data_IF_315975899559
#
_entry.id   IF_315975899559
#
_cell.length_a   1.000
_cell.length_b   1.000
_cell.length_c   1.000
_cell.angle_alpha   90.00
_cell.angle_beta   90.00
_cell.angle_gamma   90.00
#
_symmetry.space_group_name_H-M   'P 1'
#
loop_
_entity.id
_entity.type
_entity.pdbx_description
1 polymer ?
#
# COMPACT_ATOMS: atom_id res chain seq x y z
N UNK A 1 6.51 2.38 4.40
CA UNK A 1 6.49 1.91 2.52
C UNK A 1 6.60 0.32 3.08
N UNK A 2 5.93 -0.41 2.39
CA UNK A 2 5.74 -1.69 1.99
C UNK A 2 6.72 -2.35 1.23
N UNK A 3 7.47 -3.02 1.61
CA UNK A 3 8.49 -3.45 0.46
C UNK A 3 8.47 -5.33 0.56
N UNK A 4 9.25 -5.67 -0.57
CA UNK A 4 9.16 -7.14 -0.57
C UNK A 4 8.79 -7.93 -2.22
N UNK A 5 9.58 -8.81 -2.38
CA UNK A 5 8.90 -9.60 -3.80
C UNK A 5 7.66 -9.62 -4.20
N UNK A 6 7.21 -10.20 -5.09
CA UNK A 6 6.47 -10.57 -5.95
C UNK A 6 5.40 -11.69 -5.16
N UNK A 7 4.37 -11.36 -4.90
CA UNK A 7 3.39 -12.50 -3.92
C UNK A 7 3.91 -12.73 -2.81
N UNK A 8 4.72 -11.94 -2.01
CA UNK A 8 4.97 -11.94 -0.69
C UNK A 8 3.88 -11.53 -0.13
N UNK A 9 2.93 -11.10 -0.22
CA UNK A 9 1.15 -10.93 0.55
C UNK A 9 1.23 -9.21 1.19
N UNK A 10 1.97 -8.59 0.10
CA UNK A 10 1.83 -7.00 0.28
C UNK A 10 -0.16 -6.52 -0.04
N UNK A 11 -0.45 -7.17 -0.97
CA UNK A 11 -2.19 -6.73 -1.35
C UNK A 11 -2.78 -7.52 -0.10
N UNK A 12 -2.69 -8.62 0.86
CA UNK A 12 -3.34 -8.98 2.03
C UNK A 12 -3.03 -7.80 3.09
N UNK A 13 -1.84 -7.44 2.98
CA UNK A 13 -1.29 -6.56 4.01
C UNK A 13 -2.00 -5.07 4.24
N UNK A 14 -2.29 -4.67 2.66
CA UNK A 14 -2.76 -3.74 2.62
C UNK A 14 -4.32 -3.30 2.61
N UNK A 15 -5.11 -4.69 2.13
CA UNK A 15 -6.34 -4.72 2.31
C UNK A 15 -6.83 -4.88 4.13
N UNK A 16 -5.49 -5.82 4.86
CA UNK A 16 -6.15 -5.73 6.17
C UNK A 16 -5.96 -4.46 6.60
N UNK A 17 -5.31 -3.86 6.53
CA UNK A 17 -5.04 -2.26 6.66
C UNK A 17 -6.26 -1.01 6.61
N UNK A 18 -6.11 -1.61 5.41
CA UNK A 18 -7.70 -0.48 4.77
C UNK A 18 -9.02 -0.94 5.55
N UNK A 19 -9.01 -2.46 5.82
CA UNK A 19 -10.38 -2.60 6.56
C UNK A 19 -10.69 -2.67 7.63
N UNK A 20 -9.11 -2.83 8.38
CA UNK A 20 -9.43 -3.06 9.95
C UNK A 20 -8.91 -1.37 10.71
N UNK A 21 -7.84 -0.97 9.89
CA UNK A 21 -6.81 0.14 10.22
C UNK A 21 -7.19 1.45 9.50
N UNK A 22 -8.01 1.56 8.49
CA UNK A 22 -8.40 2.82 7.73
C UNK A 22 -6.96 3.54 7.37
N UNK A 23 -6.01 2.77 7.15
CA UNK A 23 -4.67 2.97 6.35
C UNK A 23 -4.91 2.79 4.62
N UNK A 24 -5.13 3.77 4.63
CA UNK A 24 -5.08 3.75 2.86
C UNK A 24 -3.63 3.35 2.04
N UNK A 25 -3.57 2.48 1.07
CA UNK A 25 -2.49 2.53 0.50
C UNK A 25 -2.85 2.19 -1.23
N UNK A 26 -1.43 2.54 -1.89
CA UNK A 26 -1.63 2.55 -3.20
C UNK A 26 -0.04 2.23 -4.16
N UNK A 27 -0.06 0.63 -4.80
CA UNK A 27 0.97 0.51 -5.31
C UNK A 27 1.99 1.43 -6.58
N UNK A 28 2.58 1.35 -6.50
CA UNK A 28 3.34 1.95 -7.61
C UNK A 28 2.97 1.26 -8.92
N UNK A 29 2.94 -0.04 -8.71
CA UNK A 29 2.69 -0.44 -10.11
C UNK A 29 0.58 -0.63 -10.56
N UNK A 30 0.10 -0.04 -9.92
CA UNK A 30 -1.12 0.04 -10.40
C UNK A 30 -1.32 1.93 -10.72
N UNK A 31 -0.54 2.56 -9.82
CA UNK A 31 -0.61 3.85 -10.02
C UNK A 31 0.22 4.17 -11.93
N UNK A 32 1.19 3.92 -11.47
CA UNK A 32 1.97 3.26 -12.90
C UNK A 32 1.01 3.32 -13.79
N UNK A 33 0.54 2.00 -13.82
CA UNK A 33 -0.66 1.73 -14.92
C UNK A 33 -1.67 2.67 -15.73
N UNK A 34 -2.40 3.32 -14.76
CA UNK A 34 -3.04 4.81 -14.71
C UNK A 34 -2.11 5.79 -15.81
N UNK A 35 -1.20 6.08 -15.29
CA UNK A 35 -0.46 7.30 -15.35
C UNK A 35 0.28 7.10 -16.96
N UNK A 36 1.00 6.38 -16.90
CA UNK A 36 1.84 5.79 -18.73
C UNK A 36 2.12 4.45 -18.72
N UNK A 37 2.10 3.97 -17.93
CA UNK A 37 2.60 2.42 -18.15
C UNK A 37 1.64 1.83 -19.40
N UNK A 38 0.53 1.93 -19.52
CA UNK A 38 -1.04 1.61 -20.12
C UNK A 38 -0.68 2.00 -21.57
N UNK A 39 -0.14 3.86 -21.49
CA UNK A 39 -0.37 3.94 -23.10
C UNK A 39 1.25 3.82 -23.34
N UNK A 40 2.26 3.67 -22.69
CA UNK A 40 3.61 3.06 -23.26
C UNK A 40 3.49 1.18 -23.95
N UNK A 41 2.33 0.56 -23.39
CA UNK A 41 2.05 -0.95 -24.04
C UNK A 41 1.48 -1.62 -24.48
N UNK A 42 -0.01 -0.49 -24.46
CA UNK A 42 -1.13 -0.97 -25.10
C UNK A 42 -0.98 -1.46 -26.59
N UNK A 43 -0.10 -0.94 -27.36
CA UNK A 43 -0.01 -1.39 -28.89
C UNK A 43 0.86 -2.23 -28.87
N UNK A 44 1.87 -3.11 -28.26
CA UNK A 44 2.58 -3.78 -27.99
C UNK A 44 1.91 -4.91 -27.59
N UNK A 45 1.24 -5.07 -26.88
CA UNK A 45 0.70 -5.98 -26.22
C UNK A 45 -1.20 -6.38 -26.55
N UNK A 46 -1.53 -5.41 -27.26
CA UNK A 46 -2.77 -4.87 -27.55
C UNK A 46 -3.92 -5.15 -26.44
N UNK A 47 -3.52 -4.44 -25.26
CA UNK A 47 -4.21 -4.13 -24.18
C UNK A 47 -5.10 -3.03 -24.73
N UNK A 48 -6.62 -3.23 -24.18
CA UNK A 48 -7.58 -2.73 -24.03
C UNK A 48 -8.17 -1.52 -23.07
N UNK A 49 -7.23 -1.95 -21.58
CA UNK A 49 -7.31 -0.89 -20.54
C UNK A 49 -6.47 -0.78 -19.51
N UNK A 50 -6.10 -0.10 -18.75
CA UNK A 50 -5.05 0.41 -17.93
C UNK A 50 -4.99 -1.06 -16.95
N UNK A 51 -6.61 -1.39 -16.61
CA UNK A 51 -6.59 -2.72 -15.89
C UNK A 51 -5.72 -4.15 -16.30
N UNK A 52 -6.50 -4.11 -17.36
CA UNK A 52 -5.55 -5.42 -18.37
C UNK A 52 -4.32 -5.42 -18.22
N UNK A 53 -3.31 -4.16 -18.68
CA UNK A 53 -2.54 -4.01 -18.90
C UNK A 53 -2.00 -4.12 -17.57
N UNK A 54 -2.31 -4.03 -16.15
CA UNK A 54 -1.92 -4.14 -14.53
C UNK A 54 -1.66 -5.60 -14.61
N UNK A 55 -2.79 -6.25 -15.28
CA UNK A 55 -3.75 -7.69 -14.96
C UNK A 55 -2.28 -8.23 -15.49
N UNK A 56 -1.93 -7.93 -16.40
CA UNK A 56 -0.86 -8.91 -17.45
C UNK A 56 1.00 -8.30 -16.91
N UNK A 57 0.86 -7.21 -16.19
CA UNK A 57 2.22 -6.85 -15.51
C UNK A 57 3.18 -8.26 -15.63
N UNK A 58 3.05 -8.91 -14.49
CA UNK A 58 3.65 -10.39 -14.12
C UNK A 58 4.73 -10.87 -15.05
N UNK A 59 4.16 -10.83 -16.54
CA UNK A 59 4.48 -11.57 -17.60
C UNK A 59 5.43 -10.89 -17.93
N UNK A 60 5.60 -9.02 -17.88
CA UNK A 60 6.78 -8.18 -18.29
C UNK A 60 7.48 -7.61 -17.27
N UNK A 61 7.27 -8.09 -15.93
CA UNK A 61 8.44 -7.86 -14.74
C UNK A 61 9.47 -6.57 -14.99
N UNK A 62 10.14 -7.07 -15.87
CA UNK A 62 11.50 -6.59 -16.54
C UNK A 62 11.01 -5.17 -16.95
N UNK A 63 10.28 -5.21 -17.99
CA UNK A 63 9.48 -3.94 -18.74
C UNK A 63 9.23 -2.72 -17.59
N UNK A 64 8.27 -3.32 -17.22
CA UNK A 64 7.72 -2.69 -15.59
C UNK A 64 8.55 -2.34 -14.99
N UNK A 65 9.47 -2.86 -14.39
CA UNK A 65 10.94 -2.64 -13.73
C UNK A 65 11.35 -1.16 -14.08
N UNK A 66 11.91 -1.37 -15.74
CA UNK A 66 12.81 -0.30 -16.43
C UNK A 66 11.96 0.90 -16.30
N UNK A 67 10.56 0.68 -16.87
CA UNK A 67 9.61 1.79 -17.32
C UNK A 67 9.00 2.65 -16.43
N UNK A 68 8.82 2.09 -14.70
CA UNK A 68 9.15 2.91 -13.72
C UNK A 68 10.27 3.46 -13.32
N UNK A 69 10.94 2.83 -13.58
CA UNK A 69 12.59 3.90 -13.20
C UNK A 69 12.78 5.16 -14.19
N UNK A 70 12.35 4.54 -15.71
CA UNK A 70 12.34 5.65 -16.09
C UNK A 70 11.40 7.18 -16.02
N UNK A 71 10.26 6.65 -15.90
CA UNK A 71 9.31 7.78 -15.38
C UNK A 71 9.61 8.50 -14.12
N UNK A 72 10.60 7.64 -13.30
CA UNK A 72 11.32 8.34 -12.22
C UNK A 72 12.03 8.89 -12.53
N UNK A 73 13.15 8.98 -12.95
CA UNK A 73 14.14 9.50 -13.46
C UNK A 73 13.84 11.04 -14.54
N UNK A 74 14.48 12.18 -14.23
CA UNK A 74 15.93 12.20 -13.18
C UNK A 74 15.25 12.72 -11.64
N UNK A 75 13.97 12.28 -11.29
CA UNK A 75 13.38 12.94 -9.81
C UNK A 75 13.34 11.39 -9.45
N UNK A 76 14.03 10.77 -8.83
CA UNK A 76 13.75 9.18 -8.58
C UNK A 76 12.25 8.91 -7.50
N UNK A 77 11.74 10.25 -6.99
CA UNK A 77 11.26 10.13 -5.65
C UNK A 77 9.40 10.11 -6.56
N UNK A 78 9.41 10.73 -7.94
CA UNK A 78 8.13 10.94 -8.67
C UNK A 78 7.23 10.42 -8.31
N UNK A 79 6.81 9.24 -8.51
CA UNK A 79 5.62 8.15 -8.19
C UNK A 79 5.57 8.09 -6.71
N UNK A 80 6.16 8.17 -6.01
CA UNK A 80 6.04 7.62 -4.16
C UNK A 80 5.67 8.94 -3.72
N UNK A 81 6.44 10.14 -4.37
CA UNK A 81 5.12 11.64 -3.74
C UNK A 81 3.88 12.06 -4.44
N UNK A 82 3.55 11.06 -5.74
CA UNK A 82 2.06 11.52 -5.69
C UNK A 82 1.24 10.40 -4.90
N UNK A 83 1.76 9.08 -4.40
CA UNK A 83 0.78 8.26 -3.72
C UNK A 83 0.68 8.70 -2.80
N UNK A 84 1.86 9.56 -1.64
CA UNK A 84 1.49 10.19 -0.70
C UNK A 84 1.10 11.43 -0.46
N UNK A 85 0.77 11.91 -1.84
CA UNK A 85 -0.36 12.90 -1.70
C UNK A 85 -1.49 12.64 -1.10
N UNK A 86 -2.28 11.20 -1.36
CA UNK A 86 -3.66 10.64 -1.18
C UNK A 86 -3.53 9.71 -0.35
N UNK A 87 -2.10 8.77 -0.40
CA UNK A 87 -2.48 7.55 0.90
C UNK A 87 -1.43 7.92 1.81
N UNK A 88 -1.73 6.47 2.65
CA UNK A 88 -1.16 6.50 3.83
C UNK A 88 0.17 5.36 3.31
N UNK A 89 0.14 4.54 2.97
CA UNK A 89 0.89 3.63 2.38
C UNK A 89 1.33 3.43 1.09
N UNK A 90 2.52 3.60 0.43
CA UNK A 90 2.87 3.17 -0.78
C UNK A 90 3.59 1.60 -0.69
N UNK A 91 3.10 1.05 -1.38
CA UNK A 91 3.73 -0.67 -1.86
C UNK A 91 4.29 -1.33 -3.44
N UNK A 92 5.34 -1.53 -3.32
CA UNK A 92 5.87 -2.09 -4.39
C UNK A 92 6.87 -1.23 -5.02
N UNK A 93 7.79 -0.39 -4.50
CA UNK A 93 8.82 0.29 -4.73
C UNK A 93 10.16 -1.09 -4.66
N UNK A 94 10.57 -1.32 -6.04
CA UNK A 94 11.49 -2.30 -6.62
C UNK A 94 13.08 -1.87 -6.88
N UNK A 95 13.32 -0.59 -7.39
CA UNK A 95 15.00 -0.53 -7.17
C UNK A 95 15.40 -0.10 -6.30
N UNK A 96 16.50 0.09 -5.79
CA UNK A 96 17.38 0.23 -4.67
C UNK A 96 17.58 1.77 -4.53
N UNK A 97 17.82 2.57 -5.92
CA UNK A 97 18.13 3.61 -5.86
C UNK A 97 16.82 4.28 -5.65
N UNK A 98 15.39 4.02 -6.17
CA UNK A 98 14.33 4.47 -5.96
C UNK A 98 14.05 4.68 -4.58
N UNK A 99 14.42 3.52 -3.79
CA UNK A 99 14.08 3.67 -2.20
C UNK A 99 15.22 4.49 -1.48
N UNK A 100 16.65 4.49 -1.91
CA UNK A 100 17.28 4.58 -1.28
C UNK A 100 17.31 6.76 -1.72
N UNK A 101 16.75 6.72 -2.79
CA UNK A 101 16.34 8.61 -2.54
C UNK A 101 15.11 8.88 -1.76
N UNK A 102 13.87 7.89 -1.81
CA UNK A 102 12.90 8.09 -1.25
C UNK A 102 12.97 8.25 0.75
N UNK A 103 14.17 7.18 0.68
CA UNK A 103 14.43 7.15 2.23
C UNK A 103 15.21 8.69 2.42
N UNK A 104 16.45 9.13 1.63
CA UNK A 104 17.04 10.16 2.21
C UNK A 104 16.34 11.94 2.21
N UNK A 105 15.28 12.09 1.40
CA UNK A 105 13.68 12.67 1.61
C UNK A 105 13.45 12.76 2.49
N UNK A 106 13.17 11.22 3.46
CA UNK A 106 12.69 11.41 4.92
C UNK A 106 10.82 11.14 4.50
N UNK A 107 10.23 10.42 2.92
CA UNK A 107 8.73 10.86 2.69
C UNK A 107 8.19 9.57 3.38
N UNK A 108 8.86 9.05 4.39
CA UNK A 108 8.13 7.55 5.10
C UNK A 108 8.71 7.53 6.74
N UNK A 109 8.01 7.21 7.74
CA UNK A 109 8.47 7.14 8.57
C UNK A 109 8.92 5.33 9.29
N UNK A 110 7.86 4.10 8.60
CA UNK A 110 9.04 2.89 8.15
C UNK A 110 8.93 2.38 7.37
N UNK A 111 10.19 1.54 7.20
CA UNK A 111 10.05 0.54 5.74
C UNK A 111 9.37 -0.93 6.32
N UNK A 112 8.64 -1.47 5.85
CA UNK A 112 8.26 -2.62 6.32
C UNK A 112 9.04 -3.92 5.70
N UNK A 113 9.37 -5.02 5.27
CA UNK A 113 9.90 -5.37 4.34
C UNK A 113 8.35 -7.47 4.69
N UNK A 114 8.01 -7.56 3.77
CA UNK A 114 6.98 -8.96 3.87
C UNK A 114 7.78 -9.86 3.13
N UNK A 115 8.26 -11.24 4.18
CA UNK A 115 8.81 -12.25 3.80
C UNK A 115 7.90 -13.35 3.55
N UNK A 116 8.00 -13.90 2.29
CA UNK A 116 7.19 -15.05 2.26
C UNK A 116 8.24 -16.69 2.67
N UNK A 117 9.28 -16.42 3.08
CA UNK A 117 10.03 -17.56 2.76
C UNK A 117 9.78 -18.47 1.66
N UNK A 118 9.99 -19.90 2.05
CA UNK A 118 9.75 -20.83 0.44
C UNK A 118 8.47 -20.84 -0.01
N UNK A 119 7.08 -20.00 0.66
CA UNK A 119 6.08 -19.94 0.27
C UNK A 119 6.01 -19.57 -1.29
N UNK A 120 6.63 -18.80 -1.63
CA UNK A 120 7.33 -18.39 -2.96
C UNK A 120 8.98 -18.78 -3.55
N UNK A 121 8.72 -18.78 -4.97
CA UNK A 121 10.19 -19.04 -5.75
C UNK A 121 11.20 -18.11 -5.90
N UNK A 122 10.96 -17.05 -5.34
CA UNK A 122 11.34 -15.72 -5.10
C UNK A 122 11.15 -14.73 -6.82
N UNK A 123 11.76 -14.15 -6.81
CA UNK A 123 11.76 -12.90 -8.20
C UNK A 123 13.40 -12.40 -8.42
N UNK A 124 12.97 -12.96 -9.50
CA UNK A 124 14.23 -12.65 -10.63
C UNK A 124 15.06 -11.16 -10.54
N UNK A 125 15.99 -11.07 -9.81
CA UNK A 125 17.03 -9.63 -9.60
C UNK A 125 16.32 -8.92 -10.63
N UNK A 126 16.89 -8.70 -12.12
CA UNK A 126 16.30 -8.27 -13.14
C UNK A 126 15.63 -7.33 -13.21
N UNK A 127 14.37 -8.19 -12.03
CA UNK A 127 13.05 -7.26 -11.78
C UNK A 127 12.65 -6.81 -10.20
N UNK A 128 13.68 -6.62 -9.50
CA UNK A 128 13.75 -6.22 -8.10
C UNK A 128 15.62 -6.03 -7.58
N UNK A 129 15.26 -5.03 -6.89
CA UNK A 129 16.74 -4.78 -6.57
C UNK A 129 17.21 -4.15 -4.91
N UNK A 130 15.65 -3.66 -4.70
CA UNK A 130 15.92 -3.93 -3.21
C UNK A 130 16.33 -4.95 -2.42
N UNK A 131 16.16 -5.54 -1.24
CA UNK A 131 16.82 -6.68 -0.21
C UNK A 131 16.27 -6.24 0.84
N UNK A 132 15.92 -7.94 1.37
CA UNK A 132 15.16 -7.80 2.79
C UNK A 132 16.00 -6.74 3.84
N UNK A 133 17.37 -6.60 3.96
CA UNK A 133 18.02 -5.95 4.96
C UNK A 133 18.00 -4.36 4.36
N UNK A 134 17.47 -4.24 3.49
CA UNK A 134 17.49 -2.46 3.46
C UNK A 134 16.04 -1.79 4.41
N UNK A 135 15.12 -2.75 4.70
CA UNK A 135 13.89 -2.59 5.43
C UNK A 135 14.20 -2.52 7.15
N UNK A 136 13.22 -1.39 7.44
CA UNK A 136 13.39 -1.60 9.06
C UNK A 136 13.13 -2.30 10.20
N UNK A 137 12.42 -3.29 9.37
CA UNK A 137 11.17 -4.05 10.20
C UNK A 137 10.83 -5.27 8.66
N UNK A 138 10.98 -6.62 9.03
CA UNK A 138 10.94 -7.80 8.56
C UNK A 138 9.48 -8.42 9.36
N UNK A 139 8.31 -8.69 8.17
CA UNK A 139 7.12 -9.22 9.26
C UNK A 139 7.28 -10.21 8.21
N UNK A 140 7.16 -11.73 8.85
CA UNK A 140 6.75 -13.30 8.57
C UNK A 140 5.75 -13.23 7.82
N UNK A 141 5.50 -14.05 6.41
CA UNK A 141 4.17 -14.01 6.25
C UNK A 141 4.43 -15.88 5.04
N UNK A 142 5.81 -16.64 5.90
CA UNK A 142 6.26 -17.64 5.62
C UNK A 142 4.80 -19.44 5.95
N UNK A 143 3.81 -18.66 6.75
CA UNK A 143 2.44 -19.27 7.54
C UNK A 143 1.17 -19.30 6.72
N UNK A 144 0.54 -19.92 7.40
CA UNK A 144 -0.76 -19.49 6.96
C UNK A 144 -1.24 -18.51 6.59
N UNK A 145 -2.20 -18.14 5.75
CA UNK A 145 -2.84 -16.52 5.75
C UNK A 145 -3.73 -16.20 7.08
N UNK A 146 -4.02 -17.15 7.68
CA UNK A 146 -4.78 -16.69 9.18
C UNK A 146 -3.59 -16.17 10.14
N UNK A 147 -2.21 -16.91 10.59
CA UNK A 147 -1.33 -16.49 11.09
C UNK A 147 -0.70 -15.13 10.61
N UNK A 148 -0.40 -15.04 8.96
CA UNK A 148 -0.34 -13.68 8.93
C UNK A 148 -1.17 -12.79 9.06
N UNK A 149 -2.27 -12.82 8.73
CA UNK A 149 -3.52 -11.79 9.28
C UNK A 149 -3.10 -11.59 10.96
N UNK A 150 -2.95 -12.74 11.66
CA UNK A 150 -2.83 -12.56 13.22
C UNK A 150 -1.25 -11.57 13.61
N UNK A 151 -0.44 -12.13 12.73
CA UNK A 151 0.74 -11.44 12.98
C UNK A 151 0.61 -9.76 12.44
N UNK A 152 -0.34 -9.40 11.42
CA UNK A 152 -0.58 -8.07 11.01
C UNK A 152 -1.36 -7.20 12.41
N UNK A 153 -2.41 -8.25 12.73
CA UNK A 153 -2.36 -7.46 13.97
C UNK A 153 -2.05 -7.03 15.22
N UNK A 154 -1.13 -8.23 15.65
CA UNK A 154 0.10 -8.03 16.99
C UNK A 154 0.51 -6.88 16.66
N UNK A 155 1.21 -6.75 15.22
CA UNK A 155 2.37 -5.86 14.78
C UNK A 155 1.48 -4.28 15.02
N UNK A 156 0.41 -4.41 14.28
CA UNK A 156 -0.66 -2.58 14.23
C UNK A 156 -0.71 -2.32 15.83
N UNK A 157 -1.32 -3.44 16.63
CA UNK A 157 -1.35 -3.05 17.97
C UNK A 157 -0.14 -2.36 18.97
N UNK A 158 0.68 -3.20 18.44
CA UNK A 158 2.27 -3.14 19.55
C UNK A 158 2.81 -1.64 19.13
N UNK A 159 2.63 -1.21 17.52
CA UNK A 159 2.60 -0.04 17.11
C UNK A 159 1.79 1.27 17.66
N UNK A 160 0.88 1.13 18.62
CA UNK A 160 -0.16 1.89 19.27
C UNK A 160 -1.55 1.83 18.29
N UNK A 161 -1.33 1.25 17.32
CA UNK A 161 -2.72 1.26 16.31
C UNK A 161 -4.16 0.35 17.36
N UNK A 162 -5.16 1.15 17.34
CA UNK A 162 -6.28 0.17 17.86
C UNK A 162 -7.21 -0.33 16.42
N UNK A 163 -7.64 -1.22 16.34
CA UNK A 163 -8.67 -1.96 15.61
C UNK A 163 -10.22 -0.99 15.53
N UNK A 164 -10.36 -0.09 14.38
CA UNK A 164 -11.22 0.87 14.24
C UNK A 164 -12.39 -0.30 13.75
N UNK A 165 -13.60 0.33 14.21
CA UNK A 165 -14.96 0.15 13.10
C UNK A 165 -14.84 1.04 12.03
N UNK A 166 -14.38 0.35 10.82
CA UNK A 166 -14.34 1.03 8.70
C UNK A 166 -15.97 1.15 8.59
N UNK A 167 -16.33 2.20 8.47
CA UNK A 167 -17.45 2.24 7.57
C UNK A 167 -17.48 2.94 6.90
N UNK A 168 -17.72 2.66 5.10
CA UNK A 168 -17.39 3.15 3.85
C UNK A 168 -16.29 3.99 3.59
N UNK A 169 -15.15 3.55 4.11
CA UNK A 169 -13.42 4.28 3.89
C UNK A 169 -13.29 5.10 4.74
N UNK A 170 -14.18 5.24 6.16
CA UNK A 170 -14.36 6.18 7.09
C UNK A 170 -13.63 5.24 8.54
N UNK A 171 -12.44 5.84 9.38
CA UNK A 171 -12.24 5.20 10.22
C UNK A 171 -13.66 5.84 11.51
N UNK A 172 -14.01 4.87 12.37
CA UNK A 172 -14.74 5.13 13.05
C UNK A 172 -13.93 4.99 14.76
N UNK A 173 -13.46 5.55 15.67
CA UNK A 173 -12.23 5.58 16.99
C UNK A 173 -13.43 6.13 18.26
N UNK A 174 -13.97 5.36 18.90
CA UNK A 174 -14.29 4.88 20.35
C UNK A 174 -13.53 6.49 20.91
N UNK A 175 -13.85 7.16 22.02
CA UNK A 175 -12.65 7.54 22.65
C UNK A 175 -13.93 7.50 24.19
N UNK A 176 -12.82 7.99 25.35
CA UNK A 176 -13.13 7.84 26.51
C UNK A 176 -14.81 8.47 26.73
N UNK A 177 -15.48 9.65 26.46
CA UNK A 177 -16.32 10.05 26.07
C UNK A 177 -17.60 9.47 25.80
N UNK A 178 -17.55 8.16 25.53
CA UNK A 178 -18.46 7.46 24.53
C UNK A 178 -18.94 8.32 22.77
N UNK A 179 -18.23 9.48 22.87
CA UNK A 179 -18.08 9.67 21.20
C UNK A 179 -17.41 8.86 20.00
N UNK A 180 -17.59 9.16 18.99
CA UNK A 180 -17.05 8.08 18.05
C UNK A 180 -16.29 9.18 17.29
N UNK A 181 -14.95 9.19 17.05
CA UNK A 181 -14.44 10.20 16.31
C UNK A 181 -14.32 9.64 14.60
N UNK A 182 -14.35 10.40 13.92
CA UNK A 182 -14.51 9.92 12.34
C UNK A 182 -13.34 10.32 11.59
N UNK A 183 -12.45 9.67 11.41
CA UNK A 183 -11.23 9.83 10.30
C UNK A 183 -11.06 9.46 8.85
N UNK A 184 -10.65 10.21 8.34
CA UNK A 184 -9.91 9.71 6.89
C UNK A 184 -8.56 9.50 6.48
N UNK A 185 -8.06 8.85 5.71
CA UNK A 185 -6.70 9.38 5.56
C UNK A 185 -5.58 9.87 6.56
N UNK A 186 -6.02 8.93 7.94
CA UNK A 186 -5.50 9.76 8.90
C UNK A 186 -5.44 10.41 9.37
N UNK A 187 -6.66 11.58 9.21
CA UNK A 187 -6.80 12.87 10.36
C UNK A 187 -8.69 12.48 10.38
N UNK A 188 -8.70 13.30 11.23
CA UNK A 188 -10.10 13.68 12.00
C UNK A 188 -11.13 14.99 11.24
N UNK A 189 -12.05 14.26 10.96
CA UNK A 189 -12.78 15.21 9.73
C UNK A 189 -14.45 15.35 10.73
N UNK A 190 -15.02 14.60 11.50
CA UNK A 190 -15.92 14.56 12.37
C UNK A 190 -16.10 14.26 13.49
N UNK A 191 -17.12 14.01 14.44
CA UNK A 191 -17.72 13.59 15.55
C UNK A 191 -18.71 12.94 15.40
N UNK A 192 -19.29 11.79 15.95
CA UNK A 192 -20.74 11.25 16.34
C UNK A 192 -20.86 11.14 17.83
N UNK A 193 -22.13 10.54 18.14
CA UNK A 193 -22.16 10.78 19.94
C UNK A 193 -22.21 9.19 20.13
N UNK A 194 -21.90 8.42 18.44
CA UNK A 194 -22.50 7.05 18.87
C UNK A 194 -22.00 6.65 17.46
N UNK A 195 -22.18 5.29 17.37
CA UNK A 195 -21.80 4.50 16.26
C UNK A 195 -22.67 4.76 15.21
N UNK A 196 -23.78 5.14 15.51
CA UNK A 196 -24.97 5.11 14.37
C UNK A 196 -24.97 6.27 13.87
N UNK A 197 -25.15 7.47 14.50
CA UNK A 197 -24.65 8.55 14.37
C UNK A 197 -23.46 8.97 13.49
N UNK A 198 -22.50 8.46 14.15
CA UNK A 198 -21.46 8.67 12.95
C UNK A 198 -21.87 7.40 11.75
N UNK A 199 -21.59 6.60 11.49
CA UNK A 199 -22.22 5.97 10.22
C UNK A 199 -23.28 6.94 9.61
N UNK A 200 -24.44 7.58 10.05
CA UNK A 200 -24.82 8.69 9.38
C UNK A 200 -24.40 9.75 8.54
N UNK A 201 -23.23 10.37 9.68
CA UNK A 201 -23.11 11.43 9.38
C UNK A 201 -21.61 11.04 7.81
N UNK A 202 -21.15 10.11 8.38
CA UNK A 202 -20.51 9.04 6.67
C UNK A 202 -21.70 9.19 5.40
N UNK A 203 -22.59 8.42 5.76
CA UNK A 203 -23.19 8.49 4.54
C UNK A 203 -23.74 9.64 4.02
N UNK A 204 -24.03 10.72 4.30
CA UNK A 204 -24.39 11.92 4.07
C UNK A 204 -23.09 12.88 3.59
N UNK A 205 -21.73 11.89 3.65
CA UNK A 205 -20.87 12.80 2.66
C UNK A 205 -20.38 12.20 1.78
N UNK A 206 -20.77 10.75 1.62
CA UNK A 206 -20.31 9.60 0.82
C UNK A 206 -21.51 10.58 -0.27
N UNK A 207 -22.80 10.64 -0.27
CA UNK A 207 -23.72 11.53 -1.23
C UNK A 207 -23.51 12.75 -1.77
N UNK A 208 -22.75 13.19 -1.15
CA UNK A 208 -22.07 14.58 -1.57
C UNK A 208 -20.97 14.79 -2.37
#
# INVERSE_FOLDING_TARGET
MLLGEGECGKGTFCEHLEQHYAISSMSTSLMASTLFMYDKLKDKYGYKTPKECHADRRNHRQEWYEGIYEFNTPELTNLVRRIYQRYDTCDGVRHAEEFGAVKAKNMFDLSIWLDAGDRTEGEDSSSISVTRDMADVILDNSTTQEDFIRRIDRFMITMGFTKFGVYKGYTLIPDDSDQVLIAKHAKLIDVGRNIKEAEAIIDAKVAA
#
